data_IF_761931900129
#
_entry.id   IF_761931900129
#
_cell.length_a   1.000
_cell.length_b   1.000
_cell.length_c   1.000
_cell.angle_alpha   90.00
_cell.angle_beta   90.00
_cell.angle_gamma   90.00
#
_symmetry.space_group_name_H-M   'P 1'
#
loop_
_entity.id
_entity.type
_entity.pdbx_description
1 polymer ?
#
# COMPACT_ATOMS: atom_id res chain seq x y z
N UNK A 1 -2.49 5.96 -31.18
CA UNK A 1 -1.60 5.96 -29.94
C UNK A 1 -2.19 5.25 -28.83
N UNK A 2 -0.99 4.81 -28.01
CA UNK A 2 -1.25 4.15 -27.18
C UNK A 2 -1.19 5.39 -26.02
N UNK A 3 -2.02 4.95 -25.28
CA UNK A 3 -2.32 5.88 -23.96
C UNK A 3 -2.66 5.40 -22.70
N UNK A 4 -2.02 5.52 -21.68
CA UNK A 4 -2.06 5.14 -20.48
C UNK A 4 -2.78 5.49 -19.42
N UNK A 5 -3.91 4.59 -18.97
CA UNK A 5 -4.95 4.76 -18.19
C UNK A 5 -4.60 4.51 -16.77
N UNK A 6 -4.62 5.02 -15.90
CA UNK A 6 -4.24 4.38 -14.69
C UNK A 6 -5.42 4.65 -14.21
N UNK A 7 -6.36 3.23 -13.86
CA UNK A 7 -7.77 3.76 -13.45
C UNK A 7 -7.05 2.48 -11.85
N UNK A 8 -7.26 2.85 -10.59
CA UNK A 8 -7.31 1.94 -9.63
C UNK A 8 -8.68 1.64 -8.71
N UNK A 9 -9.33 0.48 -8.94
CA UNK A 9 -10.89 0.30 -8.25
C UNK A 9 -10.48 -1.11 -7.10
N UNK A 10 -11.46 -1.08 -6.66
CA UNK A 10 -11.70 -2.51 -6.28
C UNK A 10 -12.86 -2.50 -6.11
N UNK A 11 -13.45 -3.74 -6.10
CA UNK A 11 -14.94 -4.32 -6.30
C UNK A 11 -15.01 -5.15 -5.15
N UNK A 12 -16.27 -4.92 -4.24
CA UNK A 12 -16.61 -5.76 -3.33
C UNK A 12 -18.25 -6.93 -3.52
N UNK A 13 -18.25 -7.68 -3.46
CA UNK A 13 -19.70 -7.87 -3.53
C UNK A 13 -20.51 -8.07 -2.27
N UNK A 14 -21.60 -7.19 -2.04
CA UNK A 14 -22.21 -7.37 -0.79
C UNK A 14 -24.14 -7.50 -0.93
N UNK A 15 -24.62 -7.86 -0.21
CA UNK A 15 -25.93 -8.44 -0.22
C UNK A 15 -27.29 -7.64 -1.22
N UNK A 16 -26.71 -6.14 -1.60
CA UNK A 16 -27.72 -5.56 -2.43
C UNK A 16 -27.02 -5.03 -3.83
N UNK A 17 -25.49 -5.52 -3.97
CA UNK A 17 -24.88 -5.44 -5.45
C UNK A 17 -23.43 -5.50 -5.54
N UNK A 18 -22.81 -4.85 -6.53
CA UNK A 18 -21.35 -4.91 -6.35
C UNK A 18 -20.82 -3.17 -6.21
N UNK A 19 -20.35 -3.15 -5.02
CA UNK A 19 -19.72 -2.20 -4.26
C UNK A 19 -18.65 -1.76 -5.32
N UNK A 20 -17.80 -0.66 -5.65
CA UNK A 20 -16.63 0.14 -6.58
C UNK A 20 -16.20 0.87 -5.57
N UNK A 21 -14.92 0.70 -5.28
CA UNK A 21 -14.13 1.70 -4.14
C UNK A 21 -12.84 1.92 -5.21
N UNK A 22 -12.04 2.76 -4.28
CA UNK A 22 -10.64 3.76 -5.30
C UNK A 22 -9.96 3.92 -3.93
N UNK A 23 -8.53 3.30 -4.11
CA UNK A 23 -7.86 4.18 -3.20
C UNK A 23 -7.12 5.47 -3.49
N UNK A 24 -7.71 6.28 -2.88
CA UNK A 24 -6.77 7.37 -3.68
C UNK A 24 -5.66 8.01 -2.77
N UNK A 25 -4.56 8.68 -3.18
CA UNK A 25 -3.24 9.54 -2.46
C UNK A 25 -3.20 10.56 -2.42
N UNK A 26 -2.24 11.32 -1.54
CA UNK A 26 -1.80 12.46 -1.72
C UNK A 26 -0.70 12.52 -1.59
N UNK A 27 -0.07 13.24 -2.85
CA UNK A 27 1.31 13.35 -2.75
C UNK A 27 1.87 14.93 -2.84
N UNK A 28 2.59 15.42 -1.84
CA UNK A 28 3.29 16.80 -2.19
C UNK A 28 4.35 16.66 -2.73
N UNK A 29 4.54 17.37 -4.33
CA UNK A 29 5.47 17.65 -5.31
C UNK A 29 6.24 18.73 -4.70
N UNK A 30 7.55 18.81 -5.01
CA UNK A 30 8.44 19.65 -5.21
C UNK A 30 8.30 21.08 -4.82
N UNK A 31 7.40 21.41 -5.59
CA UNK A 31 6.86 22.56 -6.16
C UNK A 31 6.11 22.77 -5.09
N UNK A 32 5.78 22.75 -4.13
CA UNK A 32 4.87 22.79 -2.81
C UNK A 32 3.09 22.35 -3.36
N UNK A 33 3.06 21.69 -4.77
CA UNK A 33 1.61 21.60 -4.92
C UNK A 33 1.59 20.11 -4.69
N UNK A 34 0.26 19.92 -3.95
CA UNK A 34 -0.36 19.02 -3.25
C UNK A 34 -1.48 18.18 -4.91
N UNK A 35 -1.00 16.66 -5.59
CA UNK A 35 -1.72 16.11 -6.09
C UNK A 35 -2.38 14.78 -5.36
N UNK A 36 -3.48 14.79 -5.54
CA UNK A 36 -4.58 13.65 -5.64
C UNK A 36 -5.04 13.09 -6.63
N UNK A 37 -4.19 11.98 -6.40
CA UNK A 37 -4.58 10.64 -7.62
C UNK A 37 -5.02 9.27 -7.40
N UNK A 38 -5.93 8.86 -8.10
CA UNK A 38 -6.11 6.73 -7.78
C UNK A 38 -4.70 6.46 -7.56
N UNK A 39 -4.03 5.41 -6.53
CA UNK A 39 -3.52 4.42 -6.26
C UNK A 39 -3.76 3.33 -7.31
N UNK A 40 -2.58 3.14 -7.93
CA UNK A 40 -2.61 1.81 -8.59
C UNK A 40 -2.15 0.44 -7.38
N UNK A 41 -2.74 -0.54 -7.45
CA UNK A 41 -2.53 -1.36 -6.56
C UNK A 41 -2.90 -3.19 -6.89
N UNK A 42 -2.10 -3.87 -6.27
CA UNK A 42 -2.92 -5.44 -6.58
C UNK A 42 -3.45 -5.93 -5.51
N UNK A 43 -5.05 -6.51 -5.74
CA UNK A 43 -5.67 -6.36 -4.30
C UNK A 43 -5.10 -8.02 -3.68
N UNK A 44 -5.12 -8.19 -2.83
CA UNK A 44 -5.22 -9.59 -1.42
C UNK A 44 -6.38 -9.63 -1.04
N UNK A 45 -7.46 -9.53 -1.44
CA UNK A 45 -8.76 -10.60 -1.13
C UNK A 45 -9.75 -8.85 -0.88
N UNK A 46 -10.45 -8.86 0.27
CA UNK A 46 -11.72 -8.03 0.48
C UNK A 46 -11.08 -6.38 0.86
N UNK A 47 -10.06 -6.84 1.68
CA UNK A 47 -9.78 -5.01 2.22
C UNK A 47 -8.20 -5.33 2.51
N UNK A 48 -7.11 -5.91 1.50
CA UNK A 48 -5.71 -5.76 1.77
C UNK A 48 -5.06 -5.84 0.55
N UNK A 49 -4.13 -5.21 0.04
CA UNK A 49 -3.43 -4.72 -1.04
C UNK A 49 -2.01 -4.53 -0.99
N UNK A 50 -1.25 -4.51 -2.04
CA UNK A 50 0.17 -3.82 -1.97
C UNK A 50 -0.04 -2.96 -3.53
N UNK A 51 0.54 -1.85 -2.60
CA UNK A 51 1.14 -0.78 -3.64
C UNK A 51 2.28 -0.59 -4.29
N UNK A 52 2.75 -0.11 -5.16
CA UNK A 52 3.93 0.51 -5.71
C UNK A 52 4.19 1.37 -5.10
N UNK A 53 5.74 2.18 -4.33
CA UNK A 53 6.00 3.19 -4.08
C UNK A 53 5.62 4.03 -4.82
N UNK A 54 5.33 5.64 -4.26
CA UNK A 54 5.04 6.63 -5.00
C UNK A 54 5.35 7.71 -3.95
N UNK A 55 6.31 8.64 -5.03
CA UNK A 55 6.98 9.53 -4.99
C UNK A 55 6.99 10.78 -5.62
N UNK A 56 7.19 11.84 -5.40
CA UNK A 56 7.30 13.27 -6.29
C UNK A 56 8.47 13.34 -6.66
N UNK A 57 8.21 12.93 -8.38
CA UNK A 57 9.17 13.45 -9.20
C UNK A 57 9.72 14.58 -9.69
N UNK A 58 10.65 14.70 -10.37
CA UNK A 58 11.24 15.83 -11.16
C UNK A 58 10.04 17.11 -11.76
N UNK A 59 10.50 18.26 -11.93
CA UNK A 59 9.59 19.31 -12.79
C UNK A 59 7.78 19.08 -12.26
N UNK A 60 7.50 18.37 -11.12
CA UNK A 60 6.08 18.54 -10.82
C UNK A 60 5.32 17.70 -11.37
N UNK A 61 6.23 16.05 -11.61
CA UNK A 61 5.52 14.96 -11.80
C UNK A 61 5.10 14.00 -10.27
N UNK A 62 4.38 13.11 -10.92
CA UNK A 62 4.34 11.54 -9.83
C UNK A 62 4.98 10.60 -10.55
N UNK A 63 5.86 9.79 -9.15
CA UNK A 63 6.89 8.80 -10.09
C UNK A 63 6.13 7.54 -9.23
N UNK A 64 5.73 6.70 -10.13
CA UNK A 64 5.47 4.89 -9.58
C UNK A 64 6.91 4.46 -9.46
N UNK A 65 6.72 3.65 -8.82
CA UNK A 65 8.35 3.25 -8.53
C UNK A 65 7.90 1.61 -8.05
N UNK A 66 7.95 0.55 -9.18
CA UNK A 66 7.40 -0.56 -9.17
C UNK A 66 8.72 -1.87 -8.54
N UNK A 67 10.04 -0.78 -8.05
CA UNK A 67 10.85 -1.76 -7.50
C UNK A 67 10.41 -1.91 -6.11
N UNK A 68 9.26 -1.13 -5.50
CA UNK A 68 9.32 -0.98 -3.94
C UNK A 68 8.23 -0.87 -3.75
N UNK A 69 7.66 -1.57 -2.90
CA UNK A 69 6.01 -2.39 -2.56
C UNK A 69 5.81 -1.74 -1.29
N UNK A 70 4.43 -1.14 -0.93
CA UNK A 70 4.02 -0.72 -0.08
C UNK A 70 2.63 -1.72 0.74
N UNK A 71 2.64 -2.73 1.91
CA UNK A 71 1.42 -2.88 1.96
C UNK A 71 0.19 -2.03 2.28
N UNK A 72 -0.89 -2.46 1.84
CA UNK A 72 -1.88 -1.52 2.24
C UNK A 72 -2.95 -2.37 2.36
N UNK A 73 -4.23 -1.74 3.71
CA UNK A 73 -5.00 -1.83 4.10
C UNK A 73 -6.36 -0.79 3.46
N UNK A 74 -7.44 -1.57 2.93
CA UNK A 74 -8.98 -0.66 2.25
C UNK A 74 -9.83 -1.39 2.53
N UNK A 75 -10.92 -0.43 2.50
CA UNK A 75 -12.32 -0.53 2.74
C UNK A 75 -12.90 0.91 3.92
N UNK A 76 -13.35 0.01 5.37
CA UNK A 76 -13.68 1.09 6.02
C UNK A 76 -12.55 2.29 6.59
N UNK A 77 -11.28 1.97 6.56
CA UNK A 77 -10.22 2.13 6.97
C UNK A 77 -8.89 2.51 5.52
N UNK A 78 -8.47 3.25 5.10
CA UNK A 78 -7.40 3.16 4.49
C UNK A 78 -6.35 3.33 5.64
N UNK A 79 -5.20 2.40 5.24
CA UNK A 79 -3.95 2.29 6.24
C UNK A 79 -2.56 1.98 5.09
N UNK A 80 -1.35 2.95 5.00
CA UNK A 80 -0.25 1.97 4.64
C UNK A 80 0.48 1.98 5.55
N UNK A 81 1.19 0.78 5.21
CA UNK A 81 2.33 0.06 5.92
C UNK A 81 3.69 1.45 5.93
N UNK A 82 4.08 2.15 7.02
CA UNK A 82 4.95 2.80 6.87
C UNK A 82 6.44 2.41 6.11
N UNK A 83 6.52 1.44 5.80
CA UNK A 83 7.62 0.62 5.69
C UNK A 83 7.56 0.09 4.05
N UNK A 84 8.53 0.35 3.62
CA UNK A 84 8.31 -0.49 2.01
C UNK A 84 9.89 -1.33 1.99
N UNK A 85 9.11 -2.35 0.82
CA UNK A 85 9.76 -3.65 0.43
C UNK A 85 10.06 -3.80 -1.34
N UNK A 86 11.55 -4.50 -1.35
CA UNK A 86 12.12 -4.02 -2.26
C UNK A 86 12.12 -5.09 -3.54
N UNK A 87 10.62 -6.07 -2.41
CA UNK A 87 9.90 -7.50 -3.45
C UNK A 87 8.56 -7.19 -3.45
N UNK A 88 7.79 -7.75 -4.26
CA UNK A 88 6.26 -7.64 -4.27
C UNK A 88 5.63 -8.90 -3.58
N UNK A 89 6.29 -10.00 -3.41
CA UNK A 89 5.91 -10.97 -2.85
C UNK A 89 5.86 -11.08 -1.51
N UNK A 90 7.60 -10.26 -0.94
CA UNK A 90 7.63 -9.88 0.41
C UNK A 90 6.68 -8.76 1.01
N UNK A 91 6.19 -7.84 -0.03
CA UNK A 91 5.49 -7.19 1.08
C UNK A 91 3.49 -7.43 0.49
N UNK A 92 3.55 -8.91 0.04
CA UNK A 92 2.13 -9.71 0.39
C UNK A 92 2.41 -10.09 1.40
N UNK A 93 3.61 -10.98 1.61
CA UNK A 93 3.46 -11.94 2.95
C UNK A 93 3.35 -10.87 3.84
N UNK A 94 4.07 -9.76 4.38
CA UNK A 94 3.55 -9.18 4.99
C UNK A 94 2.56 -8.67 5.36
N UNK A 95 2.06 -7.68 4.64
CA UNK A 95 0.80 -7.51 4.47
C UNK A 95 -0.31 -8.29 5.37
N UNK A 96 -0.38 -9.90 4.79
CA UNK A 96 -1.17 -11.24 4.74
C UNK A 96 -0.88 -10.99 6.58
N UNK A 97 0.97 -11.42 6.84
CA UNK A 97 1.35 -11.86 8.41
C UNK A 97 0.38 -10.70 9.33
N UNK A 98 0.94 -9.16 9.17
CA UNK A 98 -0.03 -8.43 9.59
C UNK A 98 -1.12 -8.59 10.20
N UNK A 99 -1.96 -8.50 8.94
CA UNK A 99 -3.15 -8.41 9.52
C UNK A 99 -3.94 -10.01 9.80
N UNK A 100 -3.27 -11.06 10.00
CA UNK A 100 -3.97 -12.02 11.23
C UNK A 100 -3.25 -12.05 12.04
N UNK A 101 -1.83 -11.13 12.56
CA UNK A 101 -1.54 -10.94 14.07
C UNK A 101 -2.52 -10.21 14.77
N UNK A 102 -2.94 -10.88 15.95
CA UNK A 102 -3.74 -10.52 16.43
C UNK A 102 -3.22 -9.40 17.82
N UNK A 103 -2.12 -9.24 17.66
CA UNK A 103 -1.01 -8.44 18.38
C UNK A 103 -0.90 -6.98 17.87
N UNK A 104 -1.49 -6.89 16.76
CA UNK A 104 -1.22 -5.78 15.43
C UNK A 104 -2.32 -5.01 14.74
N UNK A 105 -2.40 -3.78 14.58
CA UNK A 105 -3.72 -2.90 14.17
C UNK A 105 -2.89 -2.04 12.78
N UNK A 106 -3.64 -1.96 12.10
CA UNK A 106 -3.04 -1.24 10.72
C UNK A 106 -2.97 0.45 11.36
N UNK A 107 -3.53 1.22 12.13
CA UNK A 107 -3.68 2.18 13.14
C UNK A 107 -2.16 2.16 14.52
N UNK A 108 -1.32 1.05 14.29
CA UNK A 108 -0.50 1.29 15.45
C UNK A 108 0.95 2.21 14.56
N UNK A 109 1.48 2.96 15.71
CA UNK A 109 2.42 3.61 15.08
C UNK A 109 3.81 3.18 14.62
N UNK A 110 4.32 4.15 14.15
CA UNK A 110 5.36 3.68 13.01
C UNK A 110 6.58 2.80 14.25
N UNK A 111 6.76 2.88 15.04
CA UNK A 111 7.65 2.19 16.19
C UNK A 111 6.71 0.90 16.94
N UNK A 112 5.82 0.94 16.94
CA UNK A 112 4.83 -0.69 17.04
C UNK A 112 5.13 -1.35 15.85
N UNK A 113 4.39 -1.03 14.89
CA UNK A 113 4.73 -1.45 13.45
C UNK A 113 6.70 -2.49 13.20
N UNK A 114 7.33 -1.19 13.33
CA UNK A 114 8.91 -1.36 13.36
C UNK A 114 9.14 -2.53 14.29
N UNK A 115 8.74 -2.83 15.26
CA UNK A 115 8.92 -3.68 16.42
C UNK A 115 8.57 -5.10 16.30
N UNK A 116 7.08 -5.10 15.30
CA UNK A 116 6.20 -6.39 15.24
C UNK A 116 7.06 -6.83 13.85
N UNK A 117 7.41 -5.75 12.93
CA UNK A 117 8.29 -6.09 11.57
C UNK A 117 9.72 -6.98 11.97
N UNK A 118 10.39 -6.31 13.27
CA UNK A 118 12.06 -7.04 13.32
C UNK A 118 11.54 -8.20 13.44
N UNK A 119 10.59 -8.77 14.77
CA UNK A 119 10.28 -9.97 15.83
C UNK A 119 9.89 -10.58 14.16
N UNK A 120 8.61 -10.74 13.80
CA UNK A 120 8.15 -11.44 12.47
C UNK A 120 9.36 -11.46 11.26
N UNK A 121 10.22 -10.37 10.75
CA UNK A 121 11.22 -11.41 9.79
C UNK A 121 12.48 -11.56 10.09
N UNK A 122 12.81 -11.53 11.44
CA UNK A 122 14.06 -12.34 12.12
C UNK A 122 13.45 -14.02 12.24
N UNK A 123 12.24 -14.37 12.26
CA UNK A 123 11.89 -15.96 11.71
C UNK A 123 11.62 -15.99 10.40
N UNK A 124 11.68 -15.16 9.23
CA UNK A 124 11.23 -15.12 7.87
C UNK A 124 12.23 -14.52 6.89
N UNK A 125 13.57 -14.48 7.17
CA UNK A 125 14.48 -14.21 6.49
C UNK A 125 14.67 -12.31 5.60
N UNK A 126 13.92 -12.17 7.18
CA UNK A 126 13.86 -10.48 6.28
C UNK A 126 15.07 -9.92 6.89
N UNK A 127 15.64 -9.40 5.73
CA UNK A 127 16.89 -8.54 6.64
C UNK A 127 16.29 -6.62 6.32
N UNK A 128 16.73 -6.10 7.86
CA UNK A 128 16.60 -4.64 7.39
C UNK A 128 18.13 -4.25 6.79
N UNK A 129 18.08 -3.35 6.15
CA UNK A 129 19.26 -2.73 5.45
C UNK A 129 19.06 -1.49 6.27
#
# INVERSE_FOLDING_TARGET
MPYIKLTGHYSEQTPGGVYIGHINMTVRLGNGVTVELPLPFVPLGSHLGVAPVVEPGEAGSVRLDFTRWTPVSYGDVTARFPFNFDRQDMAVKVTRAFDNDPATNWNDDQGQIMTWLRTWGASHSLSFA
#
